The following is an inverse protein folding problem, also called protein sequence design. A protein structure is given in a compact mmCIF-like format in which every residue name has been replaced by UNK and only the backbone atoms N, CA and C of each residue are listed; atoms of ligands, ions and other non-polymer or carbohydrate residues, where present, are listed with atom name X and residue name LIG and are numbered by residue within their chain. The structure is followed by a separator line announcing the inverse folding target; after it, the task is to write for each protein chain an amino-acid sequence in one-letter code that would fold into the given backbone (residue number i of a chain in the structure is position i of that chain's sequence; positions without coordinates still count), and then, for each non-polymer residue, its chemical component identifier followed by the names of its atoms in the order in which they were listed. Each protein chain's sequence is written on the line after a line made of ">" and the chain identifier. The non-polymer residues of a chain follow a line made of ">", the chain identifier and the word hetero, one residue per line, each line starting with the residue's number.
data_IF_826420981170
#
_entry.id   IF_826420981170
#
_cell.length_a   1.000
_cell.length_b   1.000
_cell.length_c   1.000
_cell.angle_alpha   90.00
_cell.angle_beta   90.00
_cell.angle_gamma   90.00
#
_symmetry.space_group_name_H-M   'P 1'
#
loop_
_entity.id
_entity.type
_entity.pdbx_description
1 polymer ?
#
# COMPACT_ATOMS: atom_id res chain seq x y z
N UNK A 1 -11.97 2.31 4.84
CA UNK A 1 -12.04 1.38 5.97
C UNK A 1 -10.87 1.26 6.04
N UNK A 2 -10.40 0.31 8.06
CA UNK A 2 -8.94 -0.14 8.16
C UNK A 2 -9.69 -1.27 9.60
N UNK A 3 -8.76 -2.34 8.82
CA UNK A 3 -8.12 -3.34 9.98
C UNK A 3 -6.82 -4.01 9.91
N UNK A 4 -6.89 -4.37 11.55
CA UNK A 4 -5.64 -4.61 11.96
C UNK A 4 -5.47 -5.56 12.53
N UNK A 5 -4.73 -6.56 12.45
CA UNK A 5 -4.12 -8.09 12.70
C UNK A 5 -3.21 -7.96 12.97
N UNK A 6 -2.39 -8.16 14.11
CA UNK A 6 -1.27 -8.78 15.06
C UNK A 6 -0.18 -9.29 14.01
N UNK A 7 0.85 -9.03 13.83
CA UNK A 7 2.34 -9.66 12.97
C UNK A 7 1.92 -11.02 13.73
N UNK A 8 1.80 -11.47 14.98
CA UNK A 8 1.53 -13.02 15.57
C UNK A 8 0.37 -13.36 14.17
N UNK A 9 -0.84 -13.24 13.88
CA UNK A 9 -1.59 -13.69 13.08
C UNK A 9 -0.90 -14.24 11.79
N UNK A 10 -0.64 -13.43 11.38
CA UNK A 10 0.49 -13.83 10.13
C UNK A 10 1.33 -14.37 10.46
N UNK A 11 2.03 -14.69 11.15
CA UNK A 11 2.98 -15.67 11.26
C UNK A 11 2.13 -16.84 11.66
N UNK A 12 1.40 -17.24 12.45
CA UNK A 12 0.28 -18.38 13.29
C UNK A 12 -0.08 -18.95 11.99
N UNK A 13 -0.82 -18.39 10.98
CA UNK A 13 -1.49 -18.50 9.84
C UNK A 13 -1.29 -18.64 8.77
N UNK A 14 -0.04 -18.12 8.44
CA UNK A 14 0.59 -17.72 6.92
C UNK A 14 0.01 -16.61 6.34
N UNK A 15 0.77 -15.69 5.25
CA UNK A 15 0.06 -14.77 4.14
C UNK A 15 -0.79 -15.03 3.55
N UNK A 16 -0.77 -16.86 3.27
CA UNK A 16 -1.81 -17.31 2.51
C UNK A 16 -3.92 -17.09 3.02
N UNK A 17 -3.80 -16.94 4.49
CA UNK A 17 -4.68 -16.77 5.43
C UNK A 17 -5.34 -15.18 5.32
N UNK A 18 -4.19 -14.25 5.33
CA UNK A 18 -4.44 -12.83 5.42
C UNK A 18 -4.85 -12.42 3.98
N UNK A 19 -4.13 -13.05 3.24
CA UNK A 19 -4.74 -12.60 1.99
C UNK A 19 -6.41 -13.02 1.15
N UNK A 20 -6.61 -14.59 1.96
CA UNK A 20 -8.10 -14.91 1.78
C UNK A 20 -8.87 -13.76 2.26
N UNK A 21 -8.03 -13.33 3.65
CA UNK A 21 -9.51 -12.35 4.43
C UNK A 21 -9.36 -11.37 3.66
N UNK A 22 -8.42 -10.85 2.92
CA UNK A 22 -8.27 -9.42 2.42
C UNK A 22 -9.14 -9.20 1.00
N UNK A 23 -9.08 -10.64 0.38
CA UNK A 23 -10.11 -11.00 -0.77
C UNK A 23 -11.95 -10.43 -0.40
N UNK A 24 -12.05 -11.77 0.52
CA UNK A 24 -13.34 -11.40 1.17
C UNK A 24 -13.56 -10.30 1.68
N UNK A 25 -12.57 -9.54 2.64
CA UNK A 25 -13.16 -8.02 2.31
C UNK A 25 -13.51 -7.33 1.31
N UNK A 26 -12.90 -7.21 0.30
CA UNK A 26 -12.46 -6.64 -1.30
C UNK A 26 -13.74 -6.80 -1.91
N UNK A 27 -14.59 -8.01 -1.82
CA UNK A 27 -15.29 -8.86 -2.71
C UNK A 27 -16.94 -8.21 -2.03
N UNK A 28 -17.20 -7.96 -0.75
CA UNK A 28 -18.11 -7.13 -0.15
C UNK A 28 -18.18 -5.77 -0.33
N UNK A 29 -16.50 -4.99 -0.16
CA UNK A 29 -16.87 -3.53 0.24
C UNK A 29 -16.62 -3.15 -1.03
N UNK A 30 -17.66 -1.84 -1.30
CA UNK A 30 -17.32 -0.88 -2.44
C UNK A 30 -16.17 -0.17 -2.06
N UNK A 31 -15.22 -0.13 -2.94
CA UNK A 31 -13.87 0.15 -2.86
C UNK A 31 -13.89 0.80 -4.55
N UNK A 32 -13.09 1.57 -4.32
CA UNK A 32 -12.60 2.75 -5.45
C UNK A 32 -10.48 2.01 -5.66
N UNK A 33 -10.31 2.36 -4.73
CA UNK A 33 -8.71 1.88 -3.81
C UNK A 33 -8.66 1.21 -2.80
N UNK A 34 -7.63 0.26 -2.30
CA UNK A 34 -7.36 -0.28 -0.80
C UNK A 34 -5.55 -0.63 -1.14
N UNK A 35 -5.93 -1.45 0.15
CA UNK A 35 -3.98 -2.17 0.24
C UNK A 35 -4.73 -2.84 1.37
N UNK A 36 -3.48 -3.69 1.28
CA UNK A 36 -2.85 -4.49 2.70
C UNK A 36 -1.37 -4.62 2.86
N UNK A 37 -0.97 -4.64 3.70
CA UNK A 37 0.64 -5.19 3.67
C UNK A 37 0.78 -4.82 5.20
N UNK A 38 2.36 -4.83 6.00
CA UNK A 38 2.66 -4.42 6.87
C UNK A 38 2.28 -2.96 7.50
N UNK A 39 2.39 -2.68 8.47
CA UNK A 39 2.17 -1.15 9.05
C UNK A 39 3.02 -1.03 10.24
N UNK A 40 2.63 -0.01 10.65
CA UNK A 40 3.65 0.82 12.11
C UNK A 40 2.10 0.80 12.28
N UNK A 41 1.48 -0.26 13.49
CA UNK A 41 0.14 -0.04 14.31
C UNK A 41 0.72 1.02 15.82
N UNK A 42 0.15 1.79 15.59
CA UNK A 42 0.45 2.84 17.30
C UNK A 42 -0.69 3.39 17.80
N UNK A 43 -1.43 2.83 19.22
CA UNK A 43 -2.40 3.44 20.11
C UNK A 43 -2.40 5.03 19.80
N UNK A 44 -1.61 5.59 19.62
CA UNK A 44 -1.45 7.16 19.09
C UNK A 44 -0.44 7.47 18.52
N UNK A 45 -0.21 8.32 17.07
CA UNK A 45 0.63 9.15 16.91
C UNK A 45 1.21 10.33 17.74
N UNK A 46 2.21 9.87 18.83
CA UNK A 46 2.93 11.55 19.95
C UNK A 46 4.29 11.84 18.94
N UNK A 47 4.64 12.99 19.77
CA UNK A 47 5.52 13.54 19.15
C UNK A 47 6.61 12.83 19.57
N UNK A 48 6.73 12.00 20.25
CA UNK A 48 8.15 11.50 20.79
C UNK A 48 8.32 9.43 20.07
N UNK A 49 7.28 9.15 19.24
CA UNK A 49 7.54 8.35 19.02
C UNK A 49 7.48 8.62 17.14
N UNK A 50 7.26 10.19 16.77
CA UNK A 50 7.48 10.35 15.63
C UNK A 50 8.86 10.07 14.82
N UNK A 51 9.89 10.26 15.87
CA UNK A 51 11.33 10.17 15.15
C UNK A 51 11.61 8.58 14.78
N UNK A 52 11.33 7.93 15.62
CA UNK A 52 11.49 6.47 15.64
C UNK A 52 10.29 6.13 14.47
N UNK A 53 9.68 6.39 14.58
CA UNK A 53 8.41 5.88 12.95
C UNK A 53 9.11 6.49 11.89
N UNK A 54 9.09 7.46 11.68
CA UNK A 54 10.06 8.58 10.60
C UNK A 54 11.58 7.24 10.02
N UNK A 55 12.12 6.95 10.79
CA UNK A 55 13.22 6.25 10.93
C UNK A 55 13.28 5.08 9.89
N UNK A 56 12.32 4.27 11.14
CA UNK A 56 11.69 2.88 10.79
C UNK A 56 11.40 2.45 9.24
N UNK A 57 10.34 3.59 8.92
CA UNK A 57 9.71 3.96 7.34
C UNK A 57 10.40 4.31 6.34
N UNK A 58 11.33 5.03 6.66
CA UNK A 58 12.49 5.64 5.69
C UNK A 58 13.64 4.09 5.43
N UNK A 59 13.62 2.89 6.25
CA UNK A 59 14.45 1.95 6.11
C UNK A 59 14.04 0.65 5.63
N UNK A 60 12.77 0.73 6.06
CA UNK A 60 11.43 -0.36 6.20
C UNK A 60 10.22 0.16 5.03
N UNK A 61 10.30 0.45 3.93
CA UNK A 61 9.56 0.83 2.76
C UNK A 61 8.07 0.38 2.48
N UNK A 62 8.53 -1.22 2.53
CA UNK A 62 7.57 -1.98 2.76
C UNK A 62 6.15 -1.66 3.99
N UNK A 63 6.77 -1.01 5.00
CA UNK A 63 5.64 -0.69 6.20
C UNK A 63 4.45 0.44 5.08
N UNK A 64 3.61 0.32 5.53
CA UNK A 64 2.45 1.39 5.82
C UNK A 64 2.52 2.27 6.89
N UNK A 65 2.07 3.37 6.60
CA UNK A 65 2.15 4.43 8.34
C UNK A 65 0.17 4.51 7.93
N UNK A 66 -0.24 3.65 9.40
CA UNK A 66 -1.41 3.73 9.64
C UNK A 66 -2.00 5.06 9.85
N UNK A 67 -3.19 5.10 10.02
CA UNK A 67 -3.79 6.56 10.63
C UNK A 67 -3.54 7.78 9.76
N UNK A 68 -4.88 7.86 9.10
CA UNK A 68 -5.71 9.27 9.35
C UNK A 68 -7.08 9.13 8.89
N UNK A 69 -8.42 9.12 9.79
CA UNK A 69 -9.40 9.40 9.42
C UNK A 69 -9.59 10.29 8.76
N UNK A 70 -8.58 11.33 8.25
CA UNK A 70 -8.96 12.53 6.89
C UNK A 70 -8.58 12.05 6.10
N UNK A 71 -7.20 10.85 5.40
CA UNK A 71 -6.96 10.15 4.67
C UNK A 71 -8.34 9.27 3.61
N UNK A 72 -9.28 8.30 4.36
CA UNK A 72 -10.44 7.98 3.83
C UNK A 72 -11.18 9.24 3.01
N UNK A 73 -11.62 10.72 3.69
CA UNK A 73 -12.08 11.59 3.16
C UNK A 73 -11.90 12.43 1.94
N UNK A 74 -10.19 12.53 2.04
CA UNK A 74 -10.14 12.95 0.90
C UNK A 74 -8.92 12.42 -0.41
N UNK A 75 -8.86 11.21 -0.12
CA UNK A 75 -8.58 9.92 -1.40
C UNK A 75 -9.35 10.42 -2.55
N UNK A 76 -10.40 10.44 -2.50
CA UNK A 76 -11.47 10.05 -3.39
C UNK A 76 -11.12 8.92 -4.42
N UNK A 77 -10.57 9.15 -5.58
CA UNK A 77 -10.56 8.17 -6.84
C UNK A 77 -8.88 8.12 -6.92
N UNK A 78 -8.14 8.27 -5.90
CA UNK A 78 -6.71 8.17 -6.30
C UNK A 78 -6.07 6.65 -5.10
N UNK A 79 -4.94 6.23 -5.53
CA UNK A 79 -4.24 5.38 -4.41
C UNK A 79 -3.36 5.68 -3.53
N UNK A 80 -2.52 5.11 -2.53
CA UNK A 80 -2.20 5.19 -1.53
C UNK A 80 -0.34 4.92 -2.23
N UNK A 81 -0.95 3.88 -3.40
CA UNK A 81 0.40 3.33 -3.47
C UNK A 81 0.38 1.89 -3.71
N UNK A 82 1.98 1.76 -4.22
CA UNK A 82 2.04 0.10 -4.05
C UNK A 82 2.18 -0.54 -2.31
N UNK A 83 1.74 -1.46 -2.61
CA UNK A 83 1.92 -2.85 -1.07
C UNK A 83 1.36 -4.17 -1.86
N UNK A 84 1.68 -5.05 -0.39
CA UNK A 84 1.62 -6.38 -0.78
C UNK A 84 0.50 -6.66 -1.54
N UNK A 85 -0.91 -6.38 -1.34
CA UNK A 85 -1.90 -6.19 -1.60
C UNK A 85 -2.42 -4.77 -1.95
N UNK A 86 -2.51 -4.48 -3.55
CA UNK A 86 -3.27 -3.61 -4.15
C UNK A 86 -4.59 -3.70 -4.77
N UNK A 87 -5.39 -2.66 -4.34
CA UNK A 87 -6.97 -3.08 -5.04
C UNK A 87 -7.19 -1.99 -5.63
N UNK A 88 -7.79 -2.47 -6.67
CA UNK A 88 -7.97 -1.19 -7.72
C UNK A 88 -9.43 -1.36 -8.92
N UNK A 89 -10.21 -0.54 -8.10
CA UNK A 89 -11.55 -0.02 -9.34
C UNK A 89 -11.21 1.31 -9.98
N UNK A 90 -12.57 1.75 -10.65
CA UNK A 90 -12.49 2.37 -11.62
C UNK A 90 -12.38 3.81 -10.60
N UNK A 91 -11.54 4.66 -11.60
CA UNK A 91 -11.50 4.99 -12.93
C UNK A 91 -9.83 4.33 -13.05
N UNK A 92 -8.44 4.11 -12.12
CA UNK A 92 -7.48 3.73 -11.92
C UNK A 92 -7.50 2.46 -12.76
N UNK A 93 -8.51 1.26 -12.32
CA UNK A 93 -8.25 0.15 -13.73
C UNK A 93 -8.40 0.80 -14.95
N UNK A 94 -9.45 1.53 -15.06
CA UNK A 94 -9.96 2.10 -16.77
C UNK A 94 -8.58 2.21 -17.40
N UNK A 95 -7.85 3.65 -17.05
CA UNK A 95 -7.19 4.36 -16.76
C UNK A 95 -5.39 3.61 -17.10
N UNK A 96 -5.59 2.69 -16.46
CA UNK A 96 -4.18 1.71 -16.95
C UNK A 96 -4.51 0.53 -18.34
N UNK A 97 -5.50 0.85 -18.95
CA UNK A 97 -6.10 -0.41 -19.80
C UNK A 97 -6.28 -1.55 -19.53
N UNK A 98 -7.76 -1.48 -18.58
CA UNK A 98 -7.95 -2.87 -17.88
C UNK A 98 -7.29 -3.61 -17.23
N UNK A 99 -7.30 -4.62 -16.95
CA UNK A 99 -7.11 -5.90 -16.00
C UNK A 99 -5.87 -6.48 -17.26
N UNK A 100 -6.05 -6.44 -18.55
CA UNK A 100 -5.07 -7.06 -19.61
C UNK A 100 -4.11 -6.01 -19.61
N UNK A 101 -3.99 -4.91 -19.84
CA UNK A 101 -3.08 -3.50 -19.24
C UNK A 101 -2.07 -3.16 -18.16
N UNK A 102 -3.17 -3.72 -17.08
CA UNK A 102 -2.26 -3.67 -16.11
C UNK A 102 -1.27 -4.54 -16.08
N UNK A 103 -1.76 -5.86 -16.43
CA UNK A 103 -0.97 -7.56 -16.43
C UNK A 103 0.23 -7.04 -17.67
N UNK A 104 0.36 -6.41 -18.45
CA UNK A 104 0.86 -6.20 -19.78
C UNK A 104 2.26 -5.07 -19.31
N UNK A 105 2.02 -4.40 -18.26
CA UNK A 105 2.89 -3.26 -17.41
C UNK A 105 3.67 -4.12 -16.68
N UNK A 106 3.04 -5.30 -15.84
CA UNK A 106 4.09 -5.42 -14.32
C UNK A 106 5.09 -6.75 -15.21
N UNK A 107 5.86 -6.86 -14.74
CA UNK A 107 6.92 -7.60 -15.12
C UNK A 107 7.89 -8.22 -13.85
N UNK A 108 7.65 -8.25 -12.83
CA UNK A 108 8.38 -8.74 -11.79
C UNK A 108 8.02 -10.22 -11.21
N UNK A 109 8.73 -11.17 -11.23
CA UNK A 109 8.16 -12.32 -10.93
C UNK A 109 7.61 -12.51 -9.85
N UNK A 110 6.55 -13.32 -9.55
CA UNK A 110 5.63 -13.76 -8.28
C UNK A 110 4.87 -12.63 -8.54
N UNK A 111 4.87 -11.05 -9.28
CA UNK A 111 3.46 -10.41 -8.99
C UNK A 111 2.41 -11.09 -10.06
N UNK A 112 1.21 -10.86 -9.33
CA UNK A 112 0.12 -11.15 -10.03
C UNK A 112 -0.94 -10.39 -9.88
N UNK A 113 -1.86 -10.60 -11.03
CA UNK A 113 -2.81 -9.38 -10.79
C UNK A 113 -4.32 -10.58 -10.97
N UNK A 114 -5.25 -10.22 -10.21
CA UNK A 114 -6.14 -11.21 -10.02
C UNK A 114 -7.29 -10.06 -10.46
N UNK A 115 -8.78 -10.86 -11.11
CA UNK A 115 -9.72 -10.28 -11.27
C UNK A 115 -10.70 -10.57 -10.13
N UNK A 116 -11.43 -8.59 -10.10
CA UNK A 116 -12.73 -9.03 -9.03
C UNK A 116 -13.79 -8.54 -9.64
N UNK A 117 -15.09 -9.26 -9.09
CA UNK A 117 -16.36 -8.47 -9.79
C UNK A 117 -16.46 -6.95 -9.66
N UNK A 118 -17.27 -6.17 -10.75
CA UNK A 118 -17.45 -5.30 -10.83
C UNK A 118 -16.28 -4.25 -11.44
N UNK A 119 -15.83 -4.53 -12.11
CA UNK A 119 -14.25 -4.10 -12.94
C UNK A 119 -13.17 -3.53 -11.76
N UNK A 120 -12.79 -4.46 -11.34
CA UNK A 120 -12.02 -4.66 -10.01
C UNK A 120 -11.01 -5.21 -10.25
N UNK A 121 -9.72 -4.86 -9.62
CA UNK A 121 -8.49 -5.39 -9.86
C UNK A 121 -7.63 -6.12 -8.34
N UNK A 122 -6.94 -7.13 -8.36
CA UNK A 122 -5.63 -7.14 -6.86
C UNK A 122 -4.70 -7.84 -7.74
N UNK A 123 -3.70 -6.37 -7.45
CA UNK A 123 -2.15 -6.65 -7.74
C UNK A 123 -1.58 -7.33 -6.19
N UNK A 124 -1.38 -8.84 -6.35
CA UNK A 124 -0.15 -9.25 -5.20
C UNK A 124 1.54 -9.62 -5.47
N UNK A 125 2.08 -8.61 -4.91
CA UNK A 125 3.36 -8.31 -4.62
C UNK A 125 3.81 -9.72 -4.37
N UNK A 126 4.21 -11.07 -4.83
CA UNK A 126 4.53 -12.22 -4.08
C UNK A 126 4.02 -12.80 -2.81
N UNK A 127 3.96 -13.89 -2.51
CA UNK A 127 3.17 -14.45 -1.13
C UNK A 127 3.56 -14.22 -0.01
N UNK A 128 3.64 -13.63 0.56
CA UNK A 128 4.31 -12.71 1.52
C UNK A 128 4.50 -11.32 1.34
N UNK A 129 3.77 -10.42 2.50
CA UNK A 129 4.64 -9.35 2.72
C UNK A 129 5.79 -8.88 2.94
N UNK A 130 6.61 -8.30 2.04
CA UNK A 130 8.47 -7.52 2.58
C UNK A 130 7.94 -6.43 2.69
N UNK A 131 9.05 -5.96 3.90
CA UNK A 131 9.36 -5.07 4.42
C UNK A 131 10.42 -3.79 3.74
N UNK A 132 11.42 -4.36 3.63
CA UNK A 132 12.48 -3.99 2.29
C UNK A 132 12.90 -3.94 3.94
N UNK A 133 14.45 -3.25 3.06
CA UNK A 133 15.71 -2.78 4.15
C UNK A 133 16.41 -2.05 3.47
N UNK A 134 16.41 -1.03 3.14
CA UNK A 134 17.18 0.02 2.61
C UNK A 134 18.73 -0.05 3.00
N UNK A 135 18.95 -0.18 4.62
CA UNK A 135 20.21 0.08 4.89
C UNK A 135 21.33 -1.53 4.17
N UNK A 136 20.67 -2.71 3.80
CA UNK A 136 21.00 -3.87 3.13
C UNK A 136 20.85 -4.25 2.04
N UNK A 137 20.54 -2.81 1.00
CA UNK A 137 20.25 -3.00 -0.39
C UNK A 137 18.94 -3.84 -0.81
N UNK A 138 17.66 -3.96 0.25
CA UNK A 138 16.57 -4.65 -0.51
C UNK A 138 15.89 -3.56 -0.47
N UNK A 139 15.58 -3.36 -1.66
CA UNK A 139 14.95 -2.04 -2.40
C UNK A 139 13.30 -2.38 -2.42
N UNK A 140 13.00 -3.61 -2.47
CA UNK A 140 11.39 -3.86 -3.00
C UNK A 140 11.36 -3.77 -4.35
N UNK A 141 12.10 -4.33 -5.68
CA UNK A 141 11.74 -3.75 -7.10
C UNK A 141 10.80 -4.04 -7.21
N UNK A 142 9.90 -5.19 -7.26
CA UNK A 142 8.43 -4.86 -7.68
C UNK A 142 7.37 -4.45 -7.10
N UNK A 143 7.76 -3.81 -5.70
CA UNK A 143 6.73 -2.60 -5.25
C UNK A 143 7.19 -1.35 -6.14
N UNK A 144 8.36 -1.02 -6.40
CA UNK A 144 8.85 -0.11 -7.29
C UNK A 144 8.02 -0.19 -8.56
N UNK A 145 8.20 -1.55 -8.89
CA UNK A 145 7.63 -1.23 -10.75
C UNK A 145 6.12 -1.04 -10.44
N UNK A 146 5.43 -1.33 -9.42
CA UNK A 146 4.11 -1.09 -9.24
C UNK A 146 3.89 0.02 -8.70
N UNK A 147 5.02 0.79 -7.63
CA UNK A 147 4.64 2.44 -8.00
C UNK A 147 4.69 2.81 -8.80
N UNK A 148 5.50 2.92 -10.15
CA UNK A 148 5.58 3.65 -11.45
C UNK A 148 4.44 3.84 -11.92
N UNK A 149 3.96 2.22 -12.17
CA UNK A 149 2.57 1.93 -13.07
C UNK A 149 1.65 2.95 -12.56
N UNK A 150 1.54 3.20 -10.64
CA UNK A 150 0.39 4.12 -10.69
C UNK A 150 0.68 5.08 -10.10
N UNK A 151 1.90 5.98 -10.28
CA UNK A 151 2.31 7.12 -10.12
C UNK A 151 1.19 8.59 -10.91
N UNK A 152 0.57 8.11 -11.76
CA UNK A 152 -0.56 9.10 -12.44
C UNK A 152 -1.58 8.97 -11.36
N UNK A 153 -1.68 7.97 -10.82
CA UNK A 153 -3.37 7.87 -9.62
C UNK A 153 -2.78 8.08 -8.25
N UNK A 154 -1.91 7.67 -7.61
CA UNK A 154 -1.32 7.86 -6.23
C UNK A 154 -1.64 9.17 -5.72
N UNK A 155 -2.29 9.30 -4.51
CA UNK A 155 -2.89 10.20 -3.79
C UNK A 155 -1.37 10.54 -3.07
N UNK A 156 -1.66 12.39 -2.72
CA UNK A 156 -0.38 13.11 -2.53
C UNK A 156 -0.96 14.07 -0.97
N UNK A 157 -0.49 14.18 0.06
CA UNK A 157 -1.47 14.89 1.20
C UNK A 157 -0.83 15.99 0.97
N UNK A 158 -0.26 16.74 0.50
CA UNK A 158 0.28 18.28 0.19
C UNK A 158 0.83 18.71 1.58
N UNK A 159 0.64 19.58 2.37
CA UNK A 159 0.93 20.27 3.51
C UNK A 159 -0.12 19.93 4.44
N UNK A 160 -1.17 19.05 4.23
CA UNK A 160 -2.13 18.56 5.01
C UNK A 160 -1.52 18.24 6.57
N UNK A 161 -1.76 17.99 7.91
CA UNK A 161 -1.27 17.63 8.88
C UNK A 161 -1.03 15.80 8.82
N UNK A 162 -0.03 15.52 9.02
CA UNK A 162 -0.08 13.69 9.29
C UNK A 162 0.93 13.31 10.55
N UNK A 163 0.43 13.34 11.65
CA UNK A 163 1.29 13.18 13.02
C UNK A 163 2.06 14.83 13.10
N UNK A 164 3.38 14.15 13.41
CA UNK A 164 4.24 15.15 13.86
C UNK A 164 5.35 15.64 12.45
N UNK A 165 4.86 14.55 11.45
CA UNK A 165 5.79 14.59 10.02
C UNK A 165 5.45 16.31 9.58
N UNK A 166 7.32 16.63 9.11
CA UNK A 166 6.93 17.54 8.26
C UNK A 166 6.19 17.35 6.72
N UNK A 167 5.57 18.49 5.63
CA UNK A 167 4.98 18.17 4.61
C UNK A 167 6.05 17.30 3.60
N UNK A 168 7.89 17.63 3.96
CA UNK A 168 8.89 17.18 3.09
C UNK A 168 8.73 15.52 3.34
N UNK A 169 9.01 15.53 5.01
CA UNK A 169 8.99 13.92 5.50
C UNK A 169 7.67 12.86 4.89
N UNK A 170 6.39 13.64 4.71
CA UNK A 170 4.77 13.04 4.18
C UNK A 170 5.41 12.90 3.05
N UNK A 171 5.77 13.84 1.75
CA UNK A 171 6.29 13.55 0.27
C UNK A 171 7.33 12.52 -0.08
N UNK A 172 8.12 12.80 0.66
CA UNK A 172 9.27 11.42 1.03
C UNK A 172 8.50 10.43 1.19
N UNK A 173 8.07 9.65 2.16
CA UNK A 173 7.33 8.62 2.55
C UNK A 173 6.17 8.18 1.26
N UNK A 174 5.44 9.14 1.32
CA UNK A 174 4.70 8.56 0.08
C UNK A 174 5.42 8.85 -1.91
N UNK A 175 6.53 8.89 -1.73
CA UNK A 175 6.93 8.76 -2.99
C UNK A 175 8.13 7.64 -2.68
N UNK A 176 8.65 6.26 -1.67
CA UNK A 176 9.64 5.85 -1.13
C UNK A 176 9.95 4.64 -2.04
N UNK A 177 9.13 4.71 -2.85
CA UNK A 177 9.23 3.41 -4.01
C UNK A 177 9.31 4.53 -5.32
N UNK A 178 9.02 5.69 -5.85
CA UNK A 178 9.21 6.25 -6.86
C UNK A 178 11.09 6.64 -7.17
N UNK A 179 11.34 7.43 -6.02
CA UNK A 179 12.74 7.80 -5.48
C UNK A 179 13.81 7.28 -5.32
#
# INVERSE_FOLDING_TARGET
>A
MEFYLPTEYLLEHGAGRVRDLSMELGAELPFVSGHAGLSFHMAAWMRDNTPVVRDLSQRHPGFDLPGMDELRRVMGSRTRGASWLTFLGQPILGGLGGVAGLRAQLKSPGTTVQEMSGDRAVVSLGEWPEAGDLETGDTLPHYRELARVLEPWMYTHGDAYWGNLTPEEIHRWERRFLD
#
